data_IF_106982750954
#
_entry.id   IF_106982750954
#
_cell.length_a   1.000
_cell.length_b   1.000
_cell.length_c   1.000
_cell.angle_alpha   90.00
_cell.angle_beta   90.00
_cell.angle_gamma   90.00
#
_symmetry.space_group_name_H-M   'P 1'
#
loop_
_entity.id
_entity.type
_entity.pdbx_description
1 polymer ?
#
# COMPACT_ATOMS: atom_id res chain seq x y z
N UNK A 1 9.84 16.50 53.45
CA UNK A 1 10.23 15.39 53.49
C UNK A 1 9.58 14.51 52.20
N UNK A 2 9.73 13.76 51.34
CA UNK A 2 9.22 13.08 50.66
C UNK A 2 8.36 11.83 51.27
N UNK A 3 7.15 12.47 50.57
CA UNK A 3 5.69 11.29 50.84
C UNK A 3 6.13 10.04 50.76
N UNK A 4 5.93 8.77 51.16
CA UNK A 4 5.65 7.68 50.29
C UNK A 4 5.07 7.19 49.57
N UNK A 5 5.02 6.44 48.81
CA UNK A 5 3.99 6.29 47.46
C UNK A 5 2.70 5.23 47.87
N UNK A 6 1.68 5.80 47.84
CA UNK A 6 0.84 4.60 48.69
C UNK A 6 0.66 3.48 47.57
N UNK A 7 0.88 2.11 47.83
CA UNK A 7 0.68 0.98 46.75
C UNK A 7 -0.59 0.88 46.51
N UNK A 8 -0.99 0.79 45.37
CA UNK A 8 -2.45 0.76 44.72
C UNK A 8 -3.43 -0.32 44.94
N UNK A 9 -2.67 -0.95 45.73
CA UNK A 9 -3.29 -2.83 46.22
C UNK A 9 -3.03 -2.73 47.67
N UNK A 10 -3.95 -2.82 48.27
CA UNK A 10 -3.33 -3.25 49.67
C UNK A 10 -3.27 -5.30 49.72
N UNK A 11 -1.90 -5.17 50.27
CA UNK A 11 -1.70 -6.55 50.55
C UNK A 11 -2.18 -7.77 51.61
N UNK A 12 -2.95 -8.56 50.71
CA UNK A 12 -4.18 -9.78 51.26
C UNK A 12 -3.29 -10.71 51.79
N UNK A 13 -3.07 -10.88 53.55
CA UNK A 13 -2.13 -11.74 54.00
C UNK A 13 -2.40 -13.16 53.66
N UNK A 14 -3.68 -13.31 53.00
CA UNK A 14 -3.94 -15.17 52.71
C UNK A 14 -3.60 -16.02 51.40
N UNK A 15 -2.74 -15.59 50.94
CA UNK A 15 -1.99 -16.06 49.55
C UNK A 15 -0.99 -17.37 50.08
N UNK A 16 -0.80 -17.91 50.97
CA UNK A 16 0.09 -18.46 51.48
C UNK A 16 -0.33 -19.41 52.84
N UNK A 17 -1.66 -20.56 52.34
CA UNK A 17 -1.65 -21.44 52.81
C UNK A 17 -2.70 -22.31 52.10
N UNK A 18 -1.78 -23.34 51.50
CA UNK A 18 -2.39 -25.06 51.09
C UNK A 18 -1.66 -25.81 50.19
N UNK A 19 -0.68 -26.42 50.55
CA UNK A 19 -0.12 -27.50 49.85
C UNK A 19 -0.77 -28.65 50.68
N UNK A 20 -1.98 -29.54 49.97
CA UNK A 20 -2.10 -30.68 50.15
C UNK A 20 -2.53 -31.56 49.12
N UNK A 21 -2.33 -32.21 48.22
CA UNK A 21 -3.00 -33.26 47.61
C UNK A 21 -3.52 -34.63 48.10
N UNK A 22 -4.31 -35.25 48.13
CA UNK A 22 -4.06 -36.84 47.40
C UNK A 22 -5.04 -37.35 46.72
N UNK A 23 -5.04 -37.64 45.28
CA UNK A 23 -5.36 -38.98 44.33
C UNK A 23 -6.59 -38.77 43.62
N UNK A 24 -6.38 -39.59 42.46
CA UNK A 24 -6.85 -39.92 41.86
C UNK A 24 -9.17 -40.25 41.46
N UNK A 25 -9.18 -39.76 40.49
CA UNK A 25 -10.23 -40.55 39.32
C UNK A 25 -10.56 -40.17 38.50
N UNK A 26 -10.29 -41.38 37.39
CA UNK A 26 -11.09 -41.06 35.89
C UNK A 26 -12.45 -40.73 36.08
N UNK A 27 -12.57 -40.27 35.23
CA UNK A 27 -13.94 -40.10 34.44
C UNK A 27 -14.24 -39.12 33.24
N UNK A 28 -14.61 -39.63 32.05
CA UNK A 28 -14.95 -39.11 31.09
C UNK A 28 -16.35 -38.33 31.24
N UNK A 29 -16.51 -37.67 30.65
CA UNK A 29 -17.83 -37.30 30.52
C UNK A 29 -18.00 -35.82 29.33
N UNK A 30 -18.24 -36.18 27.91
CA UNK A 30 -18.29 -35.38 26.76
C UNK A 30 -19.69 -34.02 27.23
N UNK A 31 -19.21 -33.17 27.13
CA UNK A 31 -20.19 -32.36 26.91
C UNK A 31 -20.69 -31.79 25.87
N UNK A 32 -21.94 -32.40 25.37
CA UNK A 32 -22.97 -31.66 24.61
C UNK A 32 -23.55 -30.92 25.24
N UNK A 33 -23.71 -29.27 23.63
CA UNK A 33 -25.21 -28.56 24.04
C UNK A 33 -25.96 -28.49 23.76
N UNK A 34 -27.03 -28.82 24.21
CA UNK A 34 -28.08 -29.19 23.82
C UNK A 34 -28.48 -26.98 23.58
N UNK A 35 -28.97 -27.52 22.66
CA UNK A 35 -30.13 -25.99 21.67
C UNK A 35 -31.00 -26.07 22.50
N UNK A 36 -32.08 -25.05 23.11
CA UNK A 36 -33.67 -24.75 23.46
C UNK A 36 -33.86 -24.89 21.54
N UNK A 37 -34.02 -26.05 21.03
CA UNK A 37 -35.52 -26.47 20.20
C UNK A 37 -35.31 -28.17 20.24
N UNK A 38 -36.39 -28.49 20.78
CA UNK A 38 -36.43 -30.63 20.35
C UNK A 38 -36.13 -30.89 19.24
N UNK A 39 -35.08 -31.59 18.81
CA UNK A 39 -35.16 -32.61 17.10
C UNK A 39 -33.95 -33.24 17.82
N UNK A 40 -34.75 -34.70 17.53
CA UNK A 40 -33.53 -35.71 17.52
C UNK A 40 -33.87 -36.22 16.40
N UNK A 41 -32.42 -36.12 15.34
CA UNK A 41 -32.24 -36.78 14.04
C UNK A 41 -31.07 -37.52 14.02
N UNK A 42 -31.09 -38.90 13.97
CA UNK A 42 -30.49 -40.17 13.67
C UNK A 42 -29.12 -39.92 12.30
N UNK A 43 -27.86 -40.20 12.53
CA UNK A 43 -27.17 -40.26 11.44
C UNK A 43 -27.42 -41.05 9.97
N UNK A 44 -27.14 -41.15 8.63
CA UNK A 44 -26.87 -42.17 7.95
C UNK A 44 -25.86 -40.77 6.77
N UNK A 45 -24.36 -41.25 6.73
CA UNK A 45 -23.97 -41.68 6.11
C UNK A 45 -24.30 -41.47 4.33
N UNK A 46 -23.21 -41.21 3.46
CA UNK A 46 -22.95 -41.63 2.02
C UNK A 46 -23.54 -40.53 1.30
N UNK A 47 -22.39 -40.03 0.34
CA UNK A 47 -22.99 -39.58 -1.43
C UNK A 47 -22.75 -38.56 -1.70
N UNK A 48 -21.65 -38.10 -2.21
CA UNK A 48 -21.34 -37.78 -3.83
C UNK A 48 -22.03 -37.26 -4.76
N UNK A 49 -21.41 -35.92 -5.32
CA UNK A 49 -21.80 -35.32 -6.43
C UNK A 49 -22.00 -33.84 -6.75
N UNK A 50 -21.65 -32.88 -6.91
CA UNK A 50 -21.73 -31.85 -8.36
C UNK A 50 -22.99 -30.94 -8.57
N UNK A 51 -22.88 -30.08 -9.00
CA UNK A 51 -23.73 -29.36 -9.86
C UNK A 51 -24.49 -28.14 -9.36
N UNK A 52 -24.30 -26.88 -9.52
CA UNK A 52 -24.72 -26.20 -10.51
C UNK A 52 -25.79 -25.70 -11.16
N UNK A 53 -26.48 -25.13 -11.37
CA UNK A 53 -27.59 -24.70 -12.12
C UNK A 53 -29.00 -24.18 -12.11
N UNK A 54 -29.09 -22.82 -11.41
CA UNK A 54 -30.05 -22.09 -12.06
C UNK A 54 -31.67 -21.91 -11.97
N UNK A 55 -32.44 -20.89 -12.07
CA UNK A 55 -33.47 -20.46 -12.86
C UNK A 55 -34.66 -20.88 -12.72
N UNK A 56 -35.68 -20.12 -11.87
CA UNK A 56 -37.40 -19.73 -11.71
C UNK A 56 -38.13 -18.55 -12.37
N UNK A 57 -37.97 -18.25 -13.41
CA UNK A 57 -38.54 -17.33 -13.85
C UNK A 57 -40.33 -17.55 -13.48
N UNK A 58 -41.20 -16.50 -13.26
CA UNK A 58 -42.60 -16.40 -13.17
C UNK A 58 -43.09 -15.12 -13.30
N UNK A 59 -43.75 -14.58 -14.12
CA UNK A 59 -44.94 -14.11 -14.80
C UNK A 59 -45.37 -12.50 -14.29
N UNK A 60 -46.22 -11.97 -15.02
CA UNK A 60 -46.77 -11.62 -16.09
C UNK A 60 -47.97 -10.71 -15.69
N UNK A 61 -48.55 -9.97 -16.62
CA UNK A 61 -49.78 -9.04 -16.68
C UNK A 61 -49.77 -7.67 -16.02
N UNK A 62 -50.11 -6.66 -16.19
CA UNK A 62 -51.06 -5.94 -17.37
C UNK A 62 -51.44 -4.75 -17.04
N UNK A 63 -51.57 -3.65 -18.51
CA UNK A 63 -52.33 -3.11 -19.71
C UNK A 63 -53.51 -2.20 -19.00
N UNK A 64 -53.10 -0.98 -19.10
CA UNK A 64 -54.11 -0.05 -18.82
C UNK A 64 -53.79 1.61 -19.57
N UNK A 65 -54.09 1.83 -20.87
CA UNK A 65 -54.45 3.37 -21.25
C UNK A 65 -53.53 4.70 -20.86
N UNK A 66 -53.53 5.42 -21.89
CA UNK A 66 -52.67 6.29 -22.48
C UNK A 66 -53.48 7.57 -22.15
N UNK A 67 -52.86 8.74 -22.04
CA UNK A 67 -53.62 9.82 -23.05
C UNK A 67 -52.42 10.85 -23.57
N UNK A 68 -52.03 11.40 -24.73
CA UNK A 68 -51.78 12.74 -25.35
C UNK A 68 -50.76 13.54 -25.17
N UNK A 69 -49.71 13.60 -25.90
CA UNK A 69 -49.09 14.80 -26.28
C UNK A 69 -48.94 16.35 -25.87
N UNK A 70 -48.28 17.15 -25.93
CA UNK A 70 -47.95 18.08 -27.01
C UNK A 70 -46.30 18.19 -27.38
N UNK A 71 -46.13 18.43 -28.24
CA UNK A 71 -45.07 18.52 -29.19
C UNK A 71 -44.38 19.79 -28.82
N UNK A 72 -42.74 19.99 -28.58
CA UNK A 72 -42.04 20.92 -28.68
C UNK A 72 -40.64 20.74 -29.29
N UNK A 73 -40.61 21.00 -30.60
CA UNK A 73 -40.36 22.32 -31.05
C UNK A 73 -38.46 22.16 -30.93
N UNK A 74 -37.86 21.59 -32.58
CA UNK A 74 -36.76 21.84 -32.62
C UNK A 74 -35.83 23.17 -32.52
N UNK A 75 -35.14 23.64 -31.51
CA UNK A 75 -34.33 24.99 -32.30
C UNK A 75 -32.56 24.91 -31.97
N UNK A 76 -32.34 24.86 -32.96
CA UNK A 76 -30.63 24.43 -33.19
C UNK A 76 -30.70 25.79 -32.77
N UNK A 77 -29.40 26.15 -31.88
CA UNK A 77 -28.57 27.36 -31.02
C UNK A 77 -27.29 27.06 -31.44
N UNK A 78 -26.72 27.57 -32.30
CA UNK A 78 -25.56 28.06 -33.24
C UNK A 78 -24.58 27.64 -31.55
N UNK A 79 -23.12 26.67 -31.78
CA UNK A 79 -22.32 26.93 -31.17
C UNK A 79 -21.16 27.48 -31.55
N UNK A 80 -20.93 29.36 -30.42
CA UNK A 80 -20.09 30.02 -30.31
C UNK A 80 -18.80 28.84 -30.05
N UNK A 81 -17.59 29.55 -30.19
CA UNK A 81 -16.21 28.75 -29.85
C UNK A 81 -15.98 29.03 -28.50
N UNK A 82 -15.26 28.13 -27.95
CA UNK A 82 -14.47 28.19 -26.49
C UNK A 82 -13.77 29.23 -26.04
N UNK A 83 -14.18 30.21 -25.29
CA UNK A 83 -13.44 31.04 -24.48
C UNK A 83 -12.22 30.63 -23.48
N UNK A 84 -11.45 31.37 -23.83
CA UNK A 84 -9.87 31.47 -23.18
C UNK A 84 -9.97 31.15 -21.77
N UNK A 85 -9.74 29.76 -21.39
CA UNK A 85 -9.75 29.46 -19.82
C UNK A 85 -8.31 29.96 -19.37
N UNK A 86 -8.40 31.02 -18.88
CA UNK A 86 -6.88 31.47 -17.89
C UNK A 86 -6.72 30.17 -16.90
N UNK A 87 -5.46 30.36 -17.21
CA UNK A 87 -4.35 29.12 -16.56
C UNK A 87 -4.06 29.92 -15.61
N UNK A 88 -4.94 30.04 -13.88
CA UNK A 88 -4.17 30.00 -13.13
C UNK A 88 -2.90 29.60 -12.56
N UNK A 89 -1.73 30.44 -12.58
CA UNK A 89 -0.22 30.11 -12.32
C UNK A 89 -0.52 29.75 -10.67
N UNK A 90 -0.36 28.32 -10.20
CA UNK A 90 0.01 27.88 -8.95
C UNK A 90 1.61 28.30 -8.74
N UNK A 91 1.45 29.45 -8.11
CA UNK A 91 2.58 30.02 -7.85
C UNK A 91 3.70 29.41 -6.51
N UNK A 92 4.40 27.57 -6.69
CA UNK A 92 4.50 27.31 -5.50
C UNK A 92 5.69 27.98 -4.82
N UNK A 93 5.26 28.31 -3.55
CA UNK A 93 6.33 29.37 -2.28
C UNK A 93 7.65 28.23 -2.70
N UNK A 94 8.61 29.70 -3.48
CA UNK A 94 9.64 29.42 -3.30
C UNK A 94 10.49 29.42 -2.27
N UNK A 95 11.11 28.66 -1.35
CA UNK A 95 12.03 29.09 -0.36
C UNK A 95 13.21 29.65 -0.53
N UNK A 96 12.91 31.11 -0.16
CA UNK A 96 14.15 31.70 -0.41
C UNK A 96 15.24 31.37 0.96
N UNK A 97 16.13 30.16 1.01
CA UNK A 97 17.45 30.46 1.83
C UNK A 97 18.33 31.37 1.20
N UNK A 98 18.89 32.14 2.67
CA UNK A 98 19.99 32.51 2.23
C UNK A 98 21.60 32.06 2.97
N UNK A 99 22.31 32.30 1.43
CA UNK A 99 23.73 31.91 1.66
C UNK A 99 24.45 30.59 0.96
N UNK A 100 24.91 30.38 0.09
CA UNK A 100 25.80 29.72 -0.54
C UNK A 100 26.97 30.22 -1.31
N UNK A 101 28.00 30.47 -0.68
CA UNK A 101 29.05 31.58 -1.24
C UNK A 101 29.96 30.23 -1.71
N UNK A 102 30.31 30.47 -3.34
CA UNK A 102 30.86 29.81 -4.11
C UNK A 102 32.30 29.90 -3.66
N UNK A 103 32.77 28.49 -3.28
CA UNK A 103 34.31 28.36 -3.09
C UNK A 103 35.18 26.89 -4.43
N UNK A 104 35.56 27.22 -5.49
CA UNK A 104 36.58 28.15 -6.29
C UNK A 104 37.27 26.63 -6.40
N UNK A 105 37.68 26.85 -8.05
CA UNK A 105 38.54 25.99 -8.36
C UNK A 105 39.90 25.40 -7.83
N UNK A 106 40.36 24.01 -8.05
CA UNK A 106 41.74 23.49 -7.92
C UNK A 106 42.09 22.80 -9.31
N UNK A 107 42.85 23.10 -10.17
CA UNK A 107 43.17 22.37 -11.35
C UNK A 107 43.87 20.96 -10.83
N UNK A 108 43.91 19.70 -11.86
CA UNK A 108 45.18 19.14 -12.30
C UNK A 108 45.88 18.44 -12.01
N UNK A 109 45.82 17.29 -12.25
CA UNK A 109 47.00 16.09 -12.33
C UNK A 109 46.81 14.63 -13.01
N UNK A 110 46.70 14.38 -14.20
CA UNK A 110 47.11 13.43 -14.97
C UNK A 110 48.31 12.46 -14.21
N UNK A 111 47.95 11.14 -14.21
CA UNK A 111 48.71 9.79 -14.39
C UNK A 111 48.56 8.72 -14.33
N UNK A 112 48.11 7.99 -15.07
CA UNK A 112 47.96 6.32 -15.10
C UNK A 112 49.57 6.09 -15.62
N UNK A 113 49.79 5.02 -15.64
CA UNK A 113 49.61 3.23 -15.08
C UNK A 113 50.51 2.79 -14.33
N UNK A 114 50.19 2.06 -13.54
CA UNK A 114 51.20 0.52 -13.69
C UNK A 114 50.53 -0.57 -12.77
N UNK A 115 50.51 -1.63 -13.02
CA UNK A 115 50.26 -3.11 -12.98
C UNK A 115 51.41 -3.49 -11.95
N UNK A 116 50.81 -4.78 -10.63
CA UNK A 116 51.38 -6.04 -10.13
C UNK A 116 51.08 -6.54 -9.13
N UNK A 117 50.81 -7.47 -9.45
CA UNK A 117 50.32 -8.88 -8.36
C UNK A 117 50.61 -9.00 -7.15
N UNK A 118 50.10 -9.45 -6.48
CA UNK A 118 49.74 -10.17 -4.99
C UNK A 118 50.80 -10.07 -3.64
N UNK A 119 50.09 -9.89 -2.84
CA UNK A 119 50.29 -10.96 -1.64
C UNK A 119 49.12 -10.90 -0.53
N UNK A 120 48.44 -12.23 -0.16
CA UNK A 120 47.87 -12.34 1.19
C UNK A 120 47.56 -11.66 2.18
N UNK A 121 46.44 -11.69 2.46
CA UNK A 121 45.78 -11.04 4.36
C UNK A 121 44.53 -10.33 4.16
N UNK A 122 43.58 -10.89 3.72
CA UNK A 122 42.07 -10.15 4.32
C UNK A 122 41.85 -10.34 5.95
N UNK A 123 41.48 -9.18 6.56
CA UNK A 123 40.49 -9.45 7.46
C UNK A 123 39.16 -9.60 6.81
N UNK A 124 37.93 -10.12 8.23
CA UNK A 124 36.87 -9.91 7.44
C UNK A 124 36.33 -8.17 7.65
N UNK A 125 35.62 -8.03 6.79
CA UNK A 125 35.32 -6.53 6.42
C UNK A 125 33.99 -6.59 7.61
N UNK A 126 34.30 -5.26 8.47
CA UNK A 126 32.92 -4.99 9.54
C UNK A 126 31.96 -4.68 8.34
N UNK A 127 30.62 -4.95 9.00
CA UNK A 127 29.66 -5.00 8.16
C UNK A 127 29.13 -2.89 7.59
N UNK A 128 29.92 -2.21 7.12
CA UNK A 128 29.88 -0.94 7.03
C UNK A 128 28.88 -1.28 5.28
N UNK A 129 27.41 -0.56 5.68
CA UNK A 129 27.09 -1.49 4.60
C UNK A 129 26.97 0.31 3.81
N UNK A 130 27.91 0.77 3.31
CA UNK A 130 28.12 2.13 2.57
C UNK A 130 27.61 1.76 1.00
N UNK A 131 26.01 1.67 1.07
CA UNK A 131 25.79 1.20 -0.17
C UNK A 131 26.50 2.54 -1.45
N UNK A 132 27.23 2.14 -2.00
CA UNK A 132 27.55 3.65 -2.55
C UNK A 132 25.69 3.80 -3.13
N UNK A 133 25.35 5.07 -3.84
CA UNK A 133 24.69 5.56 -4.04
C UNK A 133 24.56 4.69 -5.40
N UNK A 134 23.50 4.34 -6.06
CA UNK A 134 23.26 3.36 -7.32
C UNK A 134 23.40 4.90 -8.07
N UNK A 135 24.56 4.92 -9.33
CA UNK A 135 24.58 5.52 -9.93
C UNK A 135 23.46 5.71 -11.10
N UNK A 136 23.06 7.34 -10.89
CA UNK A 136 21.87 7.16 -11.12
C UNK A 136 21.91 7.65 -12.71
N UNK A 137 21.08 6.85 -13.60
CA UNK A 137 21.33 6.97 -14.60
C UNK A 137 20.30 8.15 -15.52
N UNK A 138 20.96 9.10 -15.50
CA UNK A 138 19.82 10.93 -15.65
C UNK A 138 18.98 10.32 -17.11
N UNK A 139 19.78 9.76 -17.97
CA UNK A 139 19.29 9.02 -19.66
C UNK A 139 17.97 8.60 -19.39
N UNK A 140 17.12 7.64 -18.31
CA UNK A 140 16.46 7.37 -18.54
C UNK A 140 15.27 7.82 -18.04
N UNK A 141 15.69 9.31 -17.63
CA UNK A 141 14.31 9.98 -16.29
C UNK A 141 13.68 10.58 -17.40
N UNK A 142 12.26 11.11 -16.87
CA UNK A 142 11.20 11.49 -17.81
C UNK A 142 11.73 13.45 -17.28
N UNK A 143 11.36 14.16 -18.40
CA UNK A 143 11.65 15.43 -18.34
C UNK A 143 11.30 16.27 -16.65
N UNK A 144 10.38 15.44 -16.28
CA UNK A 144 9.47 16.15 -15.48
C UNK A 144 10.19 15.76 -13.95
N UNK A 145 10.85 14.56 -14.14
CA UNK A 145 11.81 13.91 -13.28
C UNK A 145 12.97 14.45 -13.11
N UNK A 146 13.78 15.06 -14.12
CA UNK A 146 15.11 15.90 -14.39
C UNK A 146 14.26 17.47 -13.75
N UNK A 147 13.38 17.83 -13.72
CA UNK A 147 13.38 19.08 -13.12
C UNK A 147 12.62 18.96 -12.04
N UNK A 148 12.17 18.26 -11.23
CA UNK A 148 12.32 17.21 -9.88
C UNK A 148 13.50 17.34 -9.24
N UNK A 149 14.31 17.20 -9.82
CA UNK A 149 15.85 16.66 -8.99
C UNK A 149 16.85 18.06 -9.24
N UNK A 150 16.68 18.76 -10.71
CA UNK A 150 17.69 19.85 -10.26
C UNK A 150 16.58 20.90 -9.16
N UNK A 151 15.65 21.19 -8.78
CA UNK A 151 14.66 22.01 -8.30
C UNK A 151 15.07 22.04 -6.94
N UNK A 152 15.29 20.43 -6.38
CA UNK A 152 15.55 20.03 -5.11
C UNK A 152 16.70 20.36 -5.11
N UNK A 153 17.60 20.37 -6.01
CA UNK A 153 18.67 20.74 -6.06
C UNK A 153 19.33 22.39 -5.74
N UNK A 154 18.19 23.17 -6.34
CA UNK A 154 18.50 24.66 -6.04
C UNK A 154 19.15 24.44 -7.92
N UNK A 155 18.99 23.97 -8.78
CA UNK A 155 19.66 24.06 -9.76
C UNK A 155 18.42 24.61 -11.17
N UNK A 156 19.73 25.33 -11.79
CA UNK A 156 18.14 26.05 -12.98
C UNK A 156 17.82 24.95 -13.82
N UNK A 157 16.28 24.43 -13.96
CA UNK A 157 15.50 23.99 -14.89
C UNK A 157 15.34 24.64 -16.45
N UNK A 158 15.46 25.39 -16.37
CA UNK A 158 15.69 25.95 -17.94
C UNK A 158 16.54 24.90 -18.83
N UNK A 159 16.04 25.23 -20.04
CA UNK A 159 17.22 24.48 -21.22
C UNK A 159 16.84 23.12 -21.75
N UNK A 160 17.35 22.63 -22.75
CA UNK A 160 17.03 21.13 -23.43
C UNK A 160 17.44 20.39 -22.29
N UNK A 161 16.89 19.08 -23.10
CA UNK A 161 16.92 18.07 -21.65
C UNK A 161 18.23 17.54 -21.39
N UNK A 162 19.27 17.77 -22.60
CA UNK A 162 20.47 17.39 -22.40
C UNK A 162 21.31 18.34 -21.16
N UNK A 163 21.13 19.81 -21.74
CA UNK A 163 21.50 20.47 -20.45
C UNK A 163 20.91 20.69 -19.31
N UNK A 164 19.97 19.60 -18.78
CA UNK A 164 19.50 19.56 -17.61
C UNK A 164 20.17 18.03 -17.35
N UNK A 165 20.46 17.15 -18.19
CA UNK A 165 21.31 15.82 -17.99
C UNK A 165 22.89 16.40 -17.54
N UNK A 166 23.30 16.87 -18.14
CA UNK A 166 24.88 17.31 -17.87
C UNK A 166 24.90 18.18 -16.61
N UNK A 167 24.00 18.95 -16.22
CA UNK A 167 23.85 19.84 -14.56
C UNK A 167 24.06 18.75 -13.71
N UNK A 168 22.73 17.81 -13.82
CA UNK A 168 23.11 16.86 -12.84
C UNK A 168 23.87 15.52 -12.73
N UNK A 169 24.57 15.15 -13.85
CA UNK A 169 25.63 14.29 -13.65
C UNK A 169 27.29 15.52 -13.29
N UNK A 170 27.38 16.66 -13.52
CA UNK A 170 27.80 17.33 -12.93
C UNK A 170 28.11 18.00 -11.54
N UNK A 171 26.96 17.67 -11.05
CA UNK A 171 26.22 18.02 -9.46
C UNK A 171 27.10 16.87 -8.32
N UNK A 172 27.94 17.53 -7.74
CA UNK A 172 27.62 16.53 -6.23
C UNK A 172 26.59 17.08 -5.36
N UNK A 173 25.63 16.28 -5.39
CA UNK A 173 24.27 16.40 -4.30
C UNK A 173 24.44 15.23 -3.85
N UNK A 174 24.59 15.80 -1.94
CA UNK A 174 24.14 14.66 -0.91
C UNK A 174 23.14 15.22 -0.18
N UNK A 175 22.11 14.48 0.29
CA UNK A 175 20.89 14.28 1.16
C UNK A 175 21.41 14.39 2.62
N UNK A 176 22.46 14.40 2.91
CA UNK A 176 23.09 14.89 4.35
C UNK A 176 22.87 16.38 4.41
N UNK A 177 23.47 16.85 3.86
CA UNK A 177 23.22 18.06 3.51
C UNK A 177 22.07 19.24 4.24
N UNK A 178 20.79 18.30 4.34
CA UNK A 178 19.06 18.76 4.53
C UNK A 178 19.14 18.81 6.21
N UNK A 179 18.30 19.45 6.70
CA UNK A 179 17.31 18.76 7.89
C UNK A 179 16.29 17.77 7.81
N UNK A 180 16.13 17.07 9.27
CA UNK A 180 15.24 16.20 8.99
C UNK A 180 13.65 16.92 8.21
N UNK A 181 13.78 17.94 8.74
CA UNK A 181 12.49 18.64 8.12
C UNK A 181 12.35 18.88 6.76
N UNK A 182 13.68 19.80 6.26
CA UNK A 182 13.88 19.91 4.79
C UNK A 182 13.66 18.48 3.82
N UNK A 183 13.92 17.37 4.55
CA UNK A 183 13.97 16.00 3.90
C UNK A 183 12.21 15.60 3.65
N UNK A 184 11.75 16.26 4.79
CA UNK A 184 10.20 16.00 5.06
C UNK A 184 9.39 16.48 3.88
N UNK A 185 9.50 17.81 4.04
CA UNK A 185 9.46 18.86 2.64
C UNK A 185 9.42 18.43 1.32
N UNK A 186 10.88 17.70 0.91
CA UNK A 186 11.01 16.85 -0.24
C UNK A 186 10.43 15.88 -0.20
N UNK A 187 10.53 15.04 0.47
CA UNK A 187 9.53 13.74 0.20
C UNK A 187 7.84 14.58 -0.09
N UNK A 188 7.33 15.24 1.07
CA UNK A 188 5.80 15.62 0.20
C UNK A 188 5.82 16.46 -1.00
N UNK A 189 6.80 17.03 -1.35
CA UNK A 189 6.49 17.57 -2.61
C UNK A 189 6.53 16.63 -3.76
N UNK A 190 7.21 14.88 -3.64
CA UNK A 190 7.35 14.77 -4.28
C UNK A 190 6.07 13.56 -4.16
N UNK A 191 5.10 13.40 -3.28
CA UNK A 191 4.23 12.66 -2.60
C UNK A 191 4.48 11.77 -2.88
N UNK A 192 5.27 11.05 -1.91
CA UNK A 192 6.00 10.12 -0.99
C UNK A 192 5.03 10.24 0.56
N UNK A 193 4.38 9.05 0.30
CA UNK A 193 3.45 8.27 1.31
C UNK A 193 4.57 8.72 2.46
N UNK A 194 3.33 9.16 3.98
CA UNK A 194 4.14 8.98 5.38
C UNK A 194 5.37 9.58 5.52
N UNK A 195 5.56 10.89 4.75
CA UNK A 195 6.94 11.72 4.70
C UNK A 195 7.61 12.11 5.22
N UNK A 196 6.80 12.34 7.00
CA UNK A 196 7.23 12.82 7.84
C UNK A 196 7.52 11.64 8.58
N UNK A 197 7.98 10.25 8.84
CA UNK A 197 7.63 8.92 9.22
C UNK A 197 9.46 8.71 8.79
N UNK A 198 10.23 8.20 10.19
CA UNK A 198 11.29 8.09 10.59
C UNK A 198 12.54 9.32 10.88
N UNK A 199 13.52 8.58 11.30
CA UNK A 199 14.64 9.33 11.53
C UNK A 199 15.15 10.16 10.41
N UNK A 200 15.91 10.93 9.86
CA UNK A 200 16.92 11.68 9.14
C UNK A 200 17.24 10.41 8.15
N UNK A 201 17.97 9.42 8.61
CA UNK A 201 18.99 8.37 7.54
C UNK A 201 17.35 7.45 6.91
N UNK A 202 16.19 7.16 6.98
CA UNK A 202 15.50 6.45 6.37
C UNK A 202 14.62 7.50 5.46
N UNK A 203 14.45 9.18 5.69
CA UNK A 203 14.02 9.83 4.99
C UNK A 203 15.28 10.40 3.46
N UNK A 204 16.20 10.06 3.94
CA UNK A 204 17.06 9.48 2.91
C UNK A 204 17.12 8.55 2.12
N UNK A 205 17.14 7.55 2.87
CA UNK A 205 16.62 6.50 1.59
C UNK A 205 15.56 6.04 0.51
N UNK A 206 14.59 6.65 1.54
CA UNK A 206 13.15 6.56 0.64
C UNK A 206 13.34 7.66 -0.39
N UNK A 207 14.19 9.02 -0.32
CA UNK A 207 14.61 10.12 -1.57
C UNK A 207 15.21 9.09 -2.45
N UNK A 208 16.42 8.81 -1.95
CA UNK A 208 17.27 7.77 -3.00
C UNK A 208 16.05 6.62 -3.81
N UNK A 209 15.61 5.95 -3.05
CA UNK A 209 14.65 4.88 -3.43
C UNK A 209 13.19 6.00 -4.87
N UNK A 210 13.03 6.62 -4.84
CA UNK A 210 12.70 7.45 -4.98
C UNK A 210 13.07 8.22 -6.28
N UNK A 211 14.55 8.67 -6.38
CA UNK A 211 15.13 8.89 -7.77
C UNK A 211 15.98 7.73 -8.39
N UNK A 212 15.84 6.47 -7.66
CA UNK A 212 16.07 5.47 -8.68
C UNK A 212 14.48 5.21 -9.76
N UNK A 213 13.36 5.73 -9.41
CA UNK A 213 12.05 5.75 -10.43
C UNK A 213 12.51 6.28 -11.60
N UNK A 214 12.15 6.08 -12.86
CA UNK A 214 12.34 6.92 -14.27
C UNK A 214 11.48 8.49 -14.19
N UNK A 215 9.88 8.31 -13.82
CA UNK A 215 8.74 9.18 -13.43
C UNK A 215 8.87 9.93 -12.82
N UNK A 216 8.22 11.43 -12.85
CA UNK A 216 8.23 11.81 -11.36
C UNK A 216 6.46 11.29 -11.17
N UNK A 217 6.83 11.01 -9.89
CA UNK A 217 5.88 10.38 -8.76
C UNK A 217 4.27 11.10 -8.59
N UNK A 218 4.99 12.34 -8.38
CA UNK A 218 4.13 13.64 -8.34
C UNK A 218 3.37 14.21 -9.30
N UNK A 219 3.66 13.76 -10.72
CA UNK A 219 3.33 14.00 -12.13
C UNK A 219 1.72 13.50 -12.49
N UNK A 220 0.64 13.63 -12.50
CA UNK A 220 -0.64 12.79 -12.22
C UNK A 220 -0.24 13.08 -14.01
N UNK A 221 -0.17 13.82 -14.68
CA UNK A 221 -0.20 14.24 -16.43
C UNK A 221 0.73 12.95 -17.28
N UNK A 222 1.97 13.03 -16.62
CA UNK A 222 2.54 12.16 -17.34
C UNK A 222 1.76 10.82 -16.81
N UNK A 223 1.55 10.40 -15.71
CA UNK A 223 1.34 9.10 -15.25
C UNK A 223 0.13 8.60 -15.93
N UNK A 224 -1.08 9.35 -16.19
CA UNK A 224 -2.40 9.60 -17.26
C UNK A 224 -1.60 9.14 -18.59
N UNK A 225 -0.56 9.39 -19.48
CA UNK A 225 -0.17 9.18 -20.53
C UNK A 225 0.24 7.24 -20.19
N UNK A 226 1.32 7.54 -19.45
CA UNK A 226 1.58 6.13 -19.00
C UNK A 226 0.43 5.27 -19.12
N UNK A 227 -0.37 5.46 -18.77
CA UNK A 227 -1.92 4.62 -18.38
C UNK A 227 -2.35 4.16 -19.35
N UNK A 228 -2.63 5.53 -20.22
CA UNK A 228 -3.26 5.61 -21.60
C UNK A 228 -2.45 4.99 -22.57
N UNK A 229 -1.22 4.45 -22.57
CA UNK A 229 -0.23 4.11 -23.58
C UNK A 229 -0.22 2.48 -23.22
N UNK A 230 -0.25 2.43 -21.83
CA UNK A 230 -0.28 1.16 -21.42
C UNK A 230 -1.78 0.28 -21.80
N UNK A 231 -3.35 0.80 -21.38
CA UNK A 231 -4.49 0.44 -21.53
C UNK A 231 -4.21 -0.05 -23.11
N UNK A 232 -3.86 0.80 -24.02
CA UNK A 232 -4.27 0.39 -25.64
C UNK A 232 -3.04 -0.04 -26.27
N UNK A 233 -1.82 -0.37 -25.40
CA UNK A 233 -1.01 -1.59 -25.67
C UNK A 233 -1.84 -2.96 -25.42
N UNK A 234 -2.31 -3.68 -24.45
CA UNK A 234 -3.16 -3.85 -23.68
C UNK A 234 -3.95 -4.73 -24.64
N UNK A 235 -5.31 -3.83 -25.08
CA UNK A 235 -5.80 -4.21 -26.01
C UNK A 235 -5.16 -4.34 -27.24
N UNK A 236 -4.43 -3.92 -27.73
CA UNK A 236 -3.68 -4.14 -29.08
C UNK A 236 -3.09 -6.00 -28.82
N UNK A 237 -2.75 -6.27 -28.08
CA UNK A 237 -2.03 -7.55 -27.04
C UNK A 237 -2.73 -8.38 -27.25
N UNK A 238 -3.95 -7.82 -26.51
CA UNK A 238 -5.40 -9.05 -26.62
C UNK A 238 -6.09 -9.33 -28.14
N UNK A 239 -5.84 -8.46 -29.02
CA UNK A 239 -6.19 -8.65 -30.14
C UNK A 239 -5.61 -9.83 -30.81
N UNK A 240 -4.20 -9.49 -31.13
CA UNK A 240 -3.18 -9.96 -31.69
C UNK A 240 -3.30 -11.82 -31.31
N UNK A 241 -3.28 -11.89 -29.81
CA UNK A 241 -3.91 -13.25 -29.25
C UNK A 241 -4.79 -14.00 -29.38
N UNK A 242 -5.83 -13.05 -29.61
CA UNK A 242 -6.96 -13.99 -30.41
C UNK A 242 -6.58 -14.25 -31.74
N UNK A 243 -6.28 -13.18 -32.33
CA UNK A 243 -5.53 -13.94 -33.84
C UNK A 243 -4.61 -14.81 -34.14
N UNK A 244 -3.81 -14.82 -33.22
CA UNK A 244 -2.77 -15.96 -33.39
C UNK A 244 -3.76 -17.26 -32.80
N UNK A 245 -4.53 -17.41 -31.87
CA UNK A 245 -5.75 -18.69 -31.53
C UNK A 245 -6.46 -18.70 -32.55
N UNK A 246 -7.21 -18.07 -33.79
CA UNK A 246 -7.44 -17.70 -34.88
C UNK A 246 -6.98 -18.59 -36.15
N UNK A 247 -5.32 -18.20 -36.20
CA UNK A 247 -4.32 -18.97 -36.96
C UNK A 247 -4.08 -20.25 -36.07
N UNK A 248 -3.62 -20.66 -35.20
CA UNK A 248 -3.72 -21.79 -34.90
C UNK A 248 -4.62 -23.34 -34.78
N UNK A 249 -5.82 -22.26 -35.34
CA UNK A 249 -7.27 -23.42 -34.95
C UNK A 249 -7.64 -23.51 -33.72
N UNK A 250 -7.32 -23.10 -32.85
CA UNK A 250 -7.56 -23.07 -31.21
C UNK A 250 -9.11 -22.20 -31.15
N UNK A 251 -9.30 -21.12 -31.83
CA UNK A 251 -10.59 -21.14 -31.92
C UNK A 251 -12.15 -22.26 -32.41
N UNK A 252 -12.80 -22.53 -30.95
CA UNK A 252 -13.54 -23.18 -31.58
C UNK A 252 -15.10 -22.43 -31.43
N UNK A 253 -14.83 -21.18 -31.71
CA UNK A 253 -16.31 -20.18 -31.64
C UNK A 253 -17.09 -20.74 -33.21
N UNK A 254 -18.30 -21.30 -32.58
CA UNK A 254 -19.29 -21.76 -33.48
C UNK A 254 -19.21 -23.40 -33.82
N UNK A 255 -18.03 -23.97 -33.30
CA UNK A 255 -17.86 -25.56 -33.37
C UNK A 255 -19.06 -26.43 -32.10
N UNK A 256 -19.55 -25.32 -31.65
CA UNK A 256 -20.32 -26.53 -30.49
C UNK A 256 -21.33 -26.93 -30.91
N UNK A 257 -22.02 -28.08 -30.80
CA UNK A 257 -23.32 -28.61 -31.22
C UNK A 257 -24.52 -28.13 -30.93
N UNK A 258 -24.63 -26.65 -29.98
CA UNK A 258 -25.47 -25.89 -30.01
C UNK A 258 -25.79 -25.22 -31.18
N UNK A 259 -25.17 -25.10 -31.95
CA UNK A 259 -24.80 -24.22 -33.47
C UNK A 259 -25.77 -24.33 -34.49
N UNK A 260 -27.06 -24.52 -34.28
CA UNK A 260 -27.83 -24.81 -35.58
C UNK A 260 -28.06 -24.49 -36.76
N UNK A 261 -28.25 -24.60 -37.92
CA UNK A 261 -28.38 -23.98 -39.08
C UNK A 261 -28.96 -22.66 -38.95
N UNK A 262 -29.91 -23.11 -38.35
CA UNK A 262 -31.32 -22.12 -37.84
C UNK A 262 -30.19 -20.67 -37.70
N UNK A 263 -29.66 -21.15 -36.31
CA UNK A 263 -28.79 -19.95 -35.49
C UNK A 263 -28.20 -19.43 -36.30
N UNK A 264 -27.22 -20.40 -37.32
CA UNK A 264 -26.07 -19.76 -37.74
C UNK A 264 -26.86 -19.32 -39.24
N UNK A 265 -27.87 -19.35 -39.61
CA UNK A 265 -28.42 -18.42 -41.08
C UNK A 265 -29.08 -17.23 -40.16
N UNK A 266 -29.50 -17.51 -39.19
CA UNK A 266 -29.54 -15.43 -38.54
C UNK A 266 -27.87 -14.57 -38.12
N UNK A 267 -27.62 -15.25 -37.92
CA UNK A 267 -26.24 -14.36 -37.48
C UNK A 267 -25.67 -14.05 -39.04
N UNK A 268 -25.69 -14.68 -39.96
CA UNK A 268 -25.56 -14.53 -41.10
C UNK A 268 -26.06 -13.12 -42.13
N UNK A 269 -27.59 -13.73 -41.78
CA UNK A 269 -28.56 -12.40 -42.09
C UNK A 269 -28.12 -11.27 -41.26
N UNK A 270 -28.32 -11.18 -40.49
CA UNK A 270 -28.14 -9.98 -39.28
C UNK A 270 -26.53 -9.24 -39.77
N UNK A 271 -25.57 -9.80 -40.36
CA UNK A 271 -24.35 -9.60 -41.07
C UNK A 271 -24.07 -9.02 -42.01
N UNK A 272 -25.20 -9.72 -42.85
CA UNK A 272 -25.72 -9.07 -44.46
C UNK A 272 -24.55 -10.28 -45.10
N UNK A 273 -24.65 -11.62 -44.52
CA UNK A 273 -23.55 -12.78 -45.64
C UNK A 273 -24.40 -13.39 -46.13
N UNK A 274 -24.00 -14.25 -47.34
CA UNK A 274 -24.64 -15.00 -47.81
C UNK A 274 -25.27 -16.67 -47.16
N UNK A 275 -26.11 -17.02 -46.84
CA UNK A 275 -27.19 -17.99 -46.00
C UNK A 275 -26.91 -19.51 -46.43
N UNK A 276 -26.62 -19.67 -47.91
CA UNK A 276 -26.64 -21.14 -48.92
C UNK A 276 -25.92 -21.88 -48.01
N UNK A 277 -25.90 -23.06 -48.59
CA UNK A 277 -24.76 -23.96 -48.41
C UNK A 277 -25.01 -25.03 -47.10
N UNK A 278 -23.58 -25.50 -46.49
CA UNK A 278 -23.65 -26.81 -45.42
C UNK A 278 -23.32 -25.92 -44.52
N UNK A 279 -23.53 -26.54 -43.23
CA UNK A 279 -23.41 -25.98 -41.83
C UNK A 279 -21.92 -25.37 -41.72
N UNK A 280 -20.92 -26.29 -41.82
CA UNK A 280 -19.73 -26.10 -42.17
C UNK A 280 -19.19 -24.73 -43.07
N UNK A 281 -19.63 -24.80 -44.36
CA UNK A 281 -19.84 -23.16 -45.25
C UNK A 281 -20.17 -22.39 -44.09
N UNK A 282 -20.98 -22.27 -43.36
CA UNK A 282 -21.86 -21.17 -42.84
C UNK A 282 -20.95 -20.83 -41.88
N UNK A 283 -20.64 -21.69 -40.74
CA UNK A 283 -19.50 -21.80 -39.57
C UNK A 283 -17.97 -20.64 -40.59
N UNK A 284 -17.25 -21.49 -41.76
CA UNK A 284 -16.38 -20.65 -42.85
C UNK A 284 -16.64 -19.37 -42.71
N UNK A 285 -17.67 -18.29 -43.15
CA UNK A 285 -17.93 -17.78 -43.59
C UNK A 285 -18.18 -16.70 -42.45
N UNK A 286 -18.65 -17.03 -41.09
CA UNK A 286 -18.67 -16.42 -39.76
C UNK A 286 -17.21 -16.21 -39.64
N UNK A 287 -16.63 -17.02 -39.31
CA UNK A 287 -15.31 -16.75 -38.98
C UNK A 287 -14.48 -16.13 -39.92
N UNK A 288 -14.40 -16.09 -41.13
CA UNK A 288 -13.92 -15.23 -42.36
C UNK A 288 -14.10 -13.42 -42.01
N UNK A 289 -15.52 -13.72 -42.10
CA UNK A 289 -15.77 -12.55 -41.53
C UNK A 289 -15.41 -11.94 -40.21
N UNK A 290 -15.26 -12.53 -38.97
CA UNK A 290 -14.40 -12.32 -37.88
C UNK A 290 -13.13 -12.10 -37.98
N UNK A 291 -12.73 -12.76 -38.61
CA UNK A 291 -11.03 -12.39 -38.95
C UNK A 291 -11.03 -10.77 -39.42
N UNK A 292 -11.61 -10.84 -40.54
CA UNK A 292 -11.67 -9.46 -41.26
C UNK A 292 -12.05 -8.08 -40.59
N UNK A 293 -13.06 -9.05 -39.41
CA UNK A 293 -13.34 -7.35 -38.36
C UNK A 293 -11.95 -7.31 -37.63
N UNK A 294 -11.34 -8.41 -37.13
CA UNK A 294 -10.30 -8.47 -36.01
C UNK A 294 -9.15 -7.85 -36.89
N UNK A 295 -8.84 -8.13 -37.99
CA UNK A 295 -7.58 -7.55 -38.62
C UNK A 295 -7.61 -5.73 -38.78
N UNK A 296 -9.03 -5.33 -38.93
CA UNK A 296 -9.42 -4.04 -38.88
C UNK A 296 -8.99 -3.45 -37.44
N UNK A 297 -9.80 -3.93 -36.61
CA UNK A 297 -9.66 -3.77 -35.43
C UNK A 297 -7.85 -3.65 -34.58
N UNK A 298 -7.50 -4.27 -34.73
CA UNK A 298 -5.58 -4.45 -34.80
C UNK A 298 -5.29 -3.67 -35.37
N UNK A 299 -5.75 -3.19 -36.54
CA UNK A 299 -4.58 -2.18 -37.02
C UNK A 299 -5.05 -0.93 -36.27
N UNK A 300 -6.31 -0.41 -36.32
CA UNK A 300 -6.50 0.44 -35.43
C UNK A 300 -5.98 0.99 -34.09
N UNK A 301 -6.45 -1.01 -33.21
CA UNK A 301 -5.63 -0.67 -32.20
C UNK A 301 -4.13 -0.23 -32.34
N UNK A 302 -3.78 -1.06 -33.27
CA UNK A 302 -2.19 -0.47 -33.29
C UNK A 302 -2.09 0.87 -33.82
N UNK A 303 -2.52 1.88 -34.71
CA UNK A 303 -2.69 3.07 -34.50
C UNK A 303 -2.92 4.23 -33.32
N UNK A 304 -3.83 3.78 -32.40
CA UNK A 304 -3.98 4.06 -31.12
C UNK A 304 -2.56 4.06 -30.26
N UNK A 305 -2.74 3.09 -30.48
CA UNK A 305 -1.30 2.81 -29.22
C UNK A 305 0.09 3.51 -29.79
N UNK A 306 0.13 3.67 -30.90
CA UNK A 306 1.75 4.59 -31.45
C UNK A 306 1.45 6.37 -31.38
N UNK A 307 0.09 6.37 -31.42
CA UNK A 307 -0.27 7.90 -31.23
C UNK A 307 0.22 8.30 -29.98
N UNK A 308 -0.80 7.60 -29.13
CA UNK A 308 -0.30 7.38 -27.26
C UNK A 308 0.72 7.71 -26.93
N UNK A 309 1.69 6.13 -27.71
CA UNK A 309 2.92 6.34 -27.34
C UNK A 309 4.00 7.38 -27.83
N UNK A 310 3.74 8.14 -29.03
CA UNK A 310 4.17 9.34 -29.32
C UNK A 310 3.98 10.48 -28.42
N UNK A 311 3.08 10.42 -28.29
CA UNK A 311 2.29 12.15 -27.24
C UNK A 311 3.03 11.58 -25.98
N UNK A 312 3.18 10.67 -25.29
CA UNK A 312 3.90 10.39 -24.27
C UNK A 312 5.54 10.00 -24.46
N UNK A 313 5.96 9.96 -25.15
CA UNK A 313 7.73 9.84 -25.62
C UNK A 313 7.71 11.64 -26.02
N UNK A 314 6.78 12.29 -26.36
CA UNK A 314 7.37 13.68 -27.13
C UNK A 314 6.97 14.44 -25.62
N UNK A 315 6.48 13.90 -24.62
CA UNK A 315 6.07 14.70 -23.37
C UNK A 315 7.19 14.30 -22.31
N UNK A 316 7.64 13.61 -21.98
CA UNK A 316 8.94 12.62 -20.76
C UNK A 316 10.08 13.00 -21.79
N UNK A 317 10.15 13.32 -23.12
CA UNK A 317 11.61 13.67 -23.54
C UNK A 317 12.26 12.42 -24.22
N UNK A 318 12.01 11.28 -23.89
CA UNK A 318 12.53 9.90 -24.79
C UNK A 318 11.88 9.28 -25.13
N UNK A 319 12.56 7.89 -25.92
CA UNK A 319 11.74 6.70 -26.74
C UNK A 319 11.02 5.62 -24.96
N UNK A 320 10.19 5.21 -25.28
CA UNK A 320 9.90 4.29 -24.18
C UNK A 320 10.19 3.01 -24.89
N UNK A 321 10.43 1.81 -24.13
CA UNK A 321 10.57 0.16 -24.41
C UNK A 321 9.36 -0.08 -24.54
N UNK A 322 9.08 -0.79 -25.69
CA UNK A 322 7.80 -1.77 -25.71
C UNK A 322 7.38 -2.87 -24.78
N UNK A 323 8.49 -2.75 -23.63
CA UNK A 323 8.14 -3.76 -22.52
C UNK A 323 7.70 -2.81 -21.29
N UNK A 324 6.27 -2.71 -20.72
CA UNK A 324 5.54 -2.59 -19.35
C UNK A 324 6.14 -1.19 -19.38
N UNK A 325 5.06 -0.06 -19.48
CA UNK A 325 4.75 0.96 -19.23
C UNK A 325 4.18 1.36 -18.22
N UNK A 326 2.96 0.43 -17.66
CA UNK A 326 2.48 0.55 -15.86
C UNK A 326 2.28 -0.83 -15.11
N UNK A 327 2.09 -1.81 -15.94
CA UNK A 327 2.04 -3.09 -14.73
C UNK A 327 3.19 -3.94 -15.10
N UNK A 328 3.51 -3.87 -13.57
CA UNK A 328 4.52 -4.69 -12.95
C UNK A 328 6.15 -4.98 -13.46
N UNK A 329 6.33 -3.46 -13.89
CA UNK A 329 7.38 -2.92 -13.95
C UNK A 329 8.53 -2.83 -12.92
N UNK A 330 9.62 -2.30 -12.72
CA UNK A 330 10.46 -1.97 -11.53
C UNK A 330 10.08 -0.88 -10.62
N UNK A 331 9.17 -0.03 -10.85
CA UNK A 331 8.31 0.67 -10.42
C UNK A 331 7.61 -0.12 -8.81
N UNK A 332 6.90 -0.77 -9.37
CA UNK A 332 6.20 -1.93 -8.35
C UNK A 332 7.33 -2.65 -7.48
N UNK A 333 8.70 -2.32 -7.80
CA UNK A 333 9.49 -3.19 -6.79
C UNK A 333 9.87 -1.92 -5.98
N UNK A 334 10.41 -0.58 -6.20
CA UNK A 334 10.77 0.22 -5.61
C UNK A 334 9.21 0.98 -4.85
N UNK A 335 8.12 1.15 -5.00
CA UNK A 335 7.28 0.83 -4.67
C UNK A 335 7.05 -0.37 -2.67
N UNK A 336 7.35 -1.16 -3.11
CA UNK A 336 7.45 -1.92 -2.16
C UNK A 336 8.69 -1.98 -1.24
N UNK A 337 9.73 -1.99 -1.65
CA UNK A 337 11.00 -1.41 -1.05
C UNK A 337 10.35 -0.41 -0.34
N UNK A 338 10.05 1.03 -0.72
CA UNK A 338 9.46 2.24 0.21
C UNK A 338 8.60 1.61 1.04
N UNK A 339 7.96 0.92 0.99
CA UNK A 339 6.92 0.31 2.09
C UNK A 339 7.68 -0.70 2.90
N UNK A 340 8.22 -0.97 2.93
CA UNK A 340 9.20 -2.22 3.56
C UNK A 340 10.04 -1.09 4.88
N UNK A 341 10.59 -0.08 3.95
CA UNK A 341 11.91 0.81 4.79
C UNK A 341 10.73 1.41 5.11
N UNK A 342 9.29 1.94 5.45
CA UNK A 342 8.78 2.53 6.05
C UNK A 342 8.44 1.79 7.08
N UNK A 343 8.22 0.78 7.30
CA UNK A 343 7.52 -0.10 8.03
C UNK A 343 8.39 -0.46 8.98
N UNK A 344 9.69 -0.69 8.84
CA UNK A 344 11.04 -1.02 9.54
C UNK A 344 11.38 0.16 10.34
N UNK A 345 11.07 0.93 9.87
CA UNK A 345 11.20 2.46 10.51
C UNK A 345 10.19 2.77 11.51
N UNK A 346 8.87 2.69 11.28
CA UNK A 346 8.08 2.02 12.16
C UNK A 346 8.10 1.33 13.15
N UNK A 347 8.83 -0.26 13.11
CA UNK A 347 9.03 -0.93 14.09
C UNK A 347 10.38 -0.69 14.72
N UNK A 348 10.94 -0.23 13.97
CA UNK A 348 12.40 0.50 15.10
C UNK A 348 12.27 1.56 15.63
N UNK A 349 11.16 1.87 16.07
CA UNK A 349 11.51 3.18 17.06
C UNK A 349 11.68 2.39 18.46
N UNK A 350 12.63 3.17 19.36
CA UNK A 350 13.18 3.04 20.62
C UNK A 350 11.63 2.19 20.91
N UNK A 351 11.10 1.33 21.50
CA UNK A 351 10.11 1.43 22.30
C UNK A 351 10.56 1.45 23.55
N UNK A 352 10.19 2.97 24.59
CA UNK A 352 10.74 3.17 25.38
C UNK A 352 10.09 2.20 26.49
N UNK A 353 10.50 1.17 27.13
CA UNK A 353 9.92 -0.05 28.21
C UNK A 353 9.33 1.11 28.89
N UNK A 354 7.39 0.57 28.62
CA UNK A 354 6.51 1.39 29.11
C UNK A 354 6.83 1.37 30.79
N UNK A 355 7.74 0.23 30.79
CA UNK A 355 7.82 -0.54 32.69
C UNK A 355 9.82 -0.58 32.33
N UNK A 356 10.78 -0.17 33.03
CA UNK A 356 11.92 -0.44 32.79
C UNK A 356 12.18 -1.53 33.78
N UNK A 357 11.51 -1.81 34.86
CA UNK A 357 11.89 -3.05 35.98
C UNK A 357 12.56 -4.52 35.19
N UNK A 358 13.81 -4.48 35.54
CA UNK A 358 14.36 -5.90 35.00
C UNK A 358 13.90 -7.29 35.73
N UNK A 359 12.50 -7.64 35.28
CA UNK A 359 11.92 -8.61 34.88
C UNK A 359 12.69 -10.32 34.78
N UNK A 360 14.58 -10.21 34.42
CA UNK A 360 14.81 -11.24 33.56
C UNK A 360 15.08 -11.91 35.25
N UNK A 361 14.92 -11.47 36.44
CA UNK A 361 15.17 -12.52 37.25
C UNK A 361 14.04 -12.95 38.33
N UNK A 362 12.92 -12.64 37.80
CA UNK A 362 11.32 -12.25 38.30
C UNK A 362 11.33 -13.60 38.28
N UNK A 363 10.91 -14.85 39.34
CA UNK A 363 9.93 -16.29 39.33
C UNK A 363 8.94 -16.19 38.61
N UNK A 364 8.53 -15.43 38.05
CA UNK A 364 7.23 -15.43 36.99
C UNK A 364 7.85 -14.76 35.39
N UNK A 365 9.37 -15.02 35.32
CA UNK A 365 9.84 -14.29 33.84
C UNK A 365 9.22 -15.62 33.02
N UNK A 366 9.36 -16.95 32.89
CA UNK A 366 9.04 -18.09 32.44
C UNK A 366 7.54 -18.27 32.07
N UNK A 367 6.54 -17.16 32.59
CA UNK A 367 5.41 -17.10 31.95
C UNK A 367 5.34 -16.31 30.86
N UNK A 368 3.95 -16.91 30.17
CA UNK A 368 3.85 -16.15 28.82
C UNK A 368 2.70 -14.41 29.41
N UNK A 369 2.79 -13.83 28.33
CA UNK A 369 2.10 -12.59 28.85
C UNK A 369 0.41 -12.90 29.13
N UNK A 370 0.07 -13.70 28.33
CA UNK A 370 -1.05 -13.88 28.45
C UNK A 370 -1.54 -14.87 29.90
N UNK A 371 -0.61 -15.62 30.23
CA UNK A 371 -0.66 -16.72 31.59
C UNK A 371 -0.95 -15.58 33.17
N UNK A 372 0.13 -14.60 32.85
CA UNK A 372 0.73 -13.49 33.64
C UNK A 372 -1.10 -12.33 33.50
N UNK A 373 -1.06 -12.39 32.77
CA UNK A 373 -2.13 -11.38 32.61
C UNK A 373 -3.45 -12.04 33.10
N UNK A 374 -3.67 -13.17 33.03
CA UNK A 374 -4.85 -13.90 34.01
C UNK A 374 -4.66 -14.24 35.19
N UNK A 375 -3.33 -14.24 35.95
CA UNK A 375 -2.98 -14.23 37.13
C UNK A 375 -2.91 -13.31 37.74
N UNK A 376 -2.86 -11.81 37.13
CA UNK A 376 -2.75 -10.31 37.64
C UNK A 376 -4.40 -10.31 37.76
N UNK A 377 -5.17 -10.64 36.76
CA UNK A 377 -6.45 -10.28 36.94
C UNK A 377 -7.43 -10.75 37.88
N UNK A 378 -6.81 -12.62 38.45
CA UNK A 378 -7.55 -13.19 39.79
C UNK A 378 -6.48 -12.38 40.52
N UNK A 379 -5.73 -11.70 40.41
CA UNK A 379 -5.33 -11.15 42.34
C UNK A 379 -5.53 -9.72 42.16
N UNK A 380 -6.21 -8.91 41.29
CA UNK A 380 -7.24 -8.06 41.20
C UNK A 380 -5.91 -6.90 41.10
N UNK A 381 -4.77 -7.20 40.15
CA UNK A 381 -4.16 -6.11 39.83
C UNK A 381 -5.00 -4.75 39.28
N UNK A 382 -4.72 -3.61 39.42
CA UNK A 382 -5.57 -2.54 38.94
C UNK A 382 -5.18 -1.95 37.44
N UNK A 383 -5.68 -3.02 36.44
CA UNK A 383 -5.21 -2.21 35.11
C UNK A 383 -4.56 -3.39 34.61
N UNK A 384 -4.09 -3.29 33.12
CA UNK A 384 -2.93 -4.48 32.28
C UNK A 384 -1.54 -3.44 32.26
N UNK A 385 -0.68 -3.83 31.80
CA UNK A 385 0.52 -3.08 31.41
C UNK A 385 1.18 -4.22 30.07
N UNK A 386 2.53 -4.07 29.91
CA UNK A 386 3.71 -4.95 29.29
C UNK A 386 3.91 -5.67 30.17
N UNK A 387 4.36 -6.74 29.87
CA UNK A 387 5.16 -8.20 31.01
C UNK A 387 5.93 -7.54 31.99
N UNK A 388 6.69 -6.50 31.46
CA UNK A 388 7.67 -5.99 32.60
C UNK A 388 6.89 -5.44 34.17
N UNK A 389 5.22 -4.42 33.80
CA UNK A 389 4.41 -4.45 34.63
C UNK A 389 3.91 -5.10 35.33
N UNK A 390 3.51 -6.44 34.47
CA UNK A 390 2.71 -7.14 35.39
C UNK A 390 3.85 -8.46 36.10
N UNK A 391 4.86 -8.17 35.88
CA UNK A 391 5.77 -8.75 36.87
C UNK A 391 6.60 -8.14 37.73
N UNK A 392 6.47 -6.71 38.20
CA UNK A 392 6.85 -5.85 38.63
C UNK A 392 5.66 -6.06 39.91
N UNK A 393 4.29 -5.74 39.59
CA UNK A 393 3.32 -6.21 40.32
C UNK A 393 3.10 -7.65 41.00
N UNK A 394 3.48 -8.32 40.10
CA UNK A 394 3.65 -9.80 40.98
C UNK A 394 5.03 -10.13 41.84
N UNK A 395 5.48 -9.19 41.77
CA UNK A 395 7.38 -9.40 42.48
C UNK A 395 6.66 -8.01 44.14
N UNK A 396 6.38 -6.93 43.76
CA UNK A 396 6.20 -5.95 44.66
C UNK A 396 5.08 -5.46 45.34
N UNK A 397 3.65 -6.12 44.94
CA UNK A 397 2.82 -6.01 45.08
C UNK A 397 2.28 -4.30 44.32
N UNK A 398 3.20 -3.55 43.56
CA UNK A 398 2.17 -2.10 43.27
C UNK A 398 2.84 -2.15 41.59
N UNK A 399 2.30 -1.01 41.27
CA UNK A 399 2.79 -1.42 39.88
C UNK A 399 2.29 0.93 39.72
N UNK A 400 3.34 1.64 38.68
CA UNK A 400 2.89 2.98 39.15
C UNK A 400 1.98 3.04 37.56
N UNK A 401 1.04 4.45 37.67
CA UNK A 401 0.47 4.60 36.40
C UNK A 401 1.35 4.72 35.14
N UNK A 402 2.67 5.19 34.83
CA UNK A 402 3.40 5.03 34.25
C UNK A 402 3.26 3.66 33.36
N UNK A 403 3.47 3.16 34.17
CA UNK A 403 3.67 1.29 33.75
C UNK A 403 2.70 0.49 32.91
N UNK A 404 1.47 1.42 33.21
CA UNK A 404 0.09 0.64 32.62
C UNK A 404 -0.25 1.67 31.11
N UNK A 405 -0.99 0.65 30.25
CA UNK A 405 -1.18 0.85 28.84
C UNK A 405 -2.26 2.30 29.17
N UNK A 406 -2.84 3.11 28.10
CA UNK A 406 -3.10 4.28 27.97
C UNK A 406 -4.97 3.25 28.66
N UNK A 407 -5.21 2.64 27.46
CA UNK A 407 -6.61 2.13 27.22
C UNK A 407 -7.01 1.19 28.98
N UNK A 408 -6.44 0.86 29.69
CA UNK A 408 -6.34 0.30 31.06
C UNK A 408 -5.95 2.14 32.19
N UNK A 409 -5.47 3.13 32.05
CA UNK A 409 -5.89 4.07 32.40
C UNK A 409 -7.25 4.63 32.24
N UNK A 410 -7.97 4.35 31.12
CA UNK A 410 -9.24 5.10 30.56
C UNK A 410 -10.38 3.72 31.20
N UNK A 411 -9.67 3.06 31.78
CA UNK A 411 -10.55 1.50 32.40
C UNK A 411 -10.38 2.49 34.28
N UNK A 412 -9.71 2.88 34.58
CA UNK A 412 -9.52 3.05 35.60
C UNK A 412 -10.24 4.24 36.20
N UNK A 413 -10.30 5.14 35.10
CA UNK A 413 -11.08 6.32 35.16
C UNK A 413 -12.14 5.91 35.17
N UNK A 414 -12.50 5.49 34.31
CA UNK A 414 -14.28 4.82 34.35
C UNK A 414 -14.70 4.39 35.52
N UNK A 415 -13.96 3.12 35.60
CA UNK A 415 -14.18 3.20 37.20
C UNK A 415 -14.43 3.55 38.82
N UNK A 416 -13.72 4.57 38.59
CA UNK A 416 -13.84 5.46 39.71
C UNK A 416 -14.51 6.95 39.55
N UNK A 417 -15.11 6.46 38.24
CA UNK A 417 -16.13 8.43 37.95
C UNK A 417 -15.04 9.57 37.58
N UNK A 418 -14.33 9.52 36.98
CA UNK A 418 -13.35 10.43 36.56
C UNK A 418 -13.55 10.82 35.17
N UNK A 419 -14.05 11.74 35.06
CA UNK A 419 -14.19 12.18 33.82
C UNK A 419 -12.88 12.30 32.77
N UNK A 420 -12.75 11.85 31.56
CA UNK A 420 -11.64 11.78 30.90
C UNK A 420 -12.40 11.67 29.33
N UNK A 421 -11.82 11.79 28.04
CA UNK A 421 -12.33 11.79 27.01
C UNK A 421 -11.74 10.31 26.27
N UNK A 422 -12.42 9.90 25.55
CA UNK A 422 -12.26 8.00 25.23
C UNK A 422 -11.01 9.27 24.12
N UNK A 423 -9.57 8.03 23.92
CA UNK A 423 -8.67 8.32 23.66
C UNK A 423 -7.79 9.40 23.56
N UNK A 424 -8.22 10.05 25.15
CA UNK A 424 -6.79 10.96 25.77
C UNK A 424 -5.31 10.09 25.91
N UNK A 425 -5.08 11.64 25.56
CA UNK A 425 -3.28 10.94 25.56
C UNK A 425 -2.86 10.33 27.84
N UNK A 426 -2.17 9.38 27.01
CA UNK A 426 -1.68 8.33 28.08
C UNK A 426 -1.38 9.38 29.70
N UNK A 427 -0.51 10.84 29.07
CA UNK A 427 0.09 11.70 30.22
C UNK A 427 -1.38 12.29 30.89
N UNK A 428 -2.02 12.55 30.19
CA UNK A 428 -3.17 13.32 30.83
C UNK A 428 -4.03 12.36 31.21
N UNK A 429 -4.37 11.48 30.85
CA UNK A 429 -5.24 10.33 31.76
C UNK A 429 -4.13 10.15 33.29
N UNK A 430 -2.76 9.60 32.96
CA UNK A 430 -2.18 9.21 34.65
C UNK A 430 -2.09 10.77 35.49
N UNK A 431 -2.19 12.34 34.60
CA UNK A 431 -2.42 12.78 35.51
C UNK A 431 -3.60 13.26 36.54
N UNK A 432 -4.85 13.15 36.12
CA UNK A 432 -6.24 13.01 36.57
C UNK A 432 -5.95 12.49 37.56
N UNK A 433 -5.61 10.59 37.45
CA UNK A 433 -5.59 9.58 38.31
C UNK A 433 -5.01 10.30 39.45
N UNK A 434 -3.47 11.01 39.35
CA UNK A 434 -2.99 10.81 39.93
C UNK A 434 -3.31 12.44 40.95
N UNK A 435 -3.87 13.53 40.50
CA UNK A 435 -4.85 14.48 40.81
C UNK A 435 -5.82 13.77 42.05
N UNK A 436 -6.96 12.73 41.67
CA UNK A 436 -8.08 12.39 42.18
C UNK A 436 -7.07 11.39 43.54
N UNK A 437 -6.21 10.33 43.28
CA UNK A 437 -5.51 10.00 44.92
C UNK A 437 -5.50 11.05 45.72
N UNK A 438 -4.96 12.37 45.48
CA UNK A 438 -4.34 13.25 46.18
C UNK A 438 -5.40 13.83 47.09
N UNK A 439 -7.00 13.85 46.19
CA UNK A 439 -7.72 14.59 46.61
C UNK A 439 -8.42 13.21 47.90
N UNK A 440 -8.64 12.16 47.07
CA UNK A 440 -8.79 11.28 48.26
C UNK A 440 -7.80 10.93 49.61
N UNK A 441 -6.68 11.01 49.34
CA UNK A 441 -6.08 11.29 50.65
C UNK A 441 -6.04 12.43 51.23
N UNK A 442 -6.30 13.37 51.15
CA UNK A 442 -6.41 14.84 51.74
C UNK A 442 -8.20 15.02 52.21
N UNK A 443 -9.03 14.33 51.90
CA UNK A 443 -10.29 14.14 52.64
C UNK A 443 -10.35 12.49 53.74
#
# INVERSE_FOLDING_TARGET
MPRAKRPLAEVDPNASRLASSPKSSKTSTGRTRKTADGGILEGDKDGNLIGSGCNATRNKSSGTEAPSLPKASLRENERQPPSKIKSTDNTRHRLHLPGSTYLGDSDAGNCAPENRDNRAGSPPPDGGCTSRPREINYKTKDNSKLNVLLSDRLLPTSGTREDMIARLETSTFDYNIYSSEQLTELLKSRHVTNAATGPKAIKIQRLEINDAVDRDTSNWEDTKLYVEADVKKWSLDRLVAKQEAFIAGEDRSYSTSTWTLKKLGALLKDRKLPTTGTREDNINRLRASDRQKLIKDISKAREEFLSAKKQLETQIGHAVGDHGVCRGGPEADFQAIDNQVERDAVNSRPRIPICDYDWRDSHWASRTQRQLSEICSRRGMPGHGPKAAMLKWLDTGSVEYEDLYAGSLEMICFRRGIKHRSGEKKVDLIRRLKEADEQEAAG
#
